data_IF_594501006472
#
_entry.id   IF_594501006472
#
_cell.length_a   1.000
_cell.length_b   1.000
_cell.length_c   1.000
_cell.angle_alpha   90.00
_cell.angle_beta   90.00
_cell.angle_gamma   90.00
#
_symmetry.space_group_name_H-M   'P 1'
#
loop_
_entity.id
_entity.type
_entity.pdbx_description
1 polymer ?
#
# COMPACT_ATOMS: atom_id res chain seq x y z
N UNK A 1 61.87 -17.65 14.79
CA UNK A 1 61.00 -17.05 14.71
C UNK A 1 60.52 -16.56 13.04
N UNK A 2 58.94 -16.97 12.92
CA UNK A 2 58.31 -16.83 11.77
C UNK A 2 57.17 -15.91 11.95
N UNK A 3 57.13 -15.09 11.23
CA UNK A 3 56.66 -13.75 11.07
C UNK A 3 55.08 -14.41 10.18
N UNK A 4 53.73 -14.24 11.04
CA UNK A 4 52.76 -14.18 10.66
C UNK A 4 51.93 -13.14 9.93
N UNK A 5 52.26 -13.53 8.62
CA UNK A 5 51.36 -12.49 7.40
C UNK A 5 50.04 -13.38 7.98
N UNK A 6 48.79 -11.85 7.62
CA UNK A 6 47.84 -11.88 7.11
C UNK A 6 46.76 -13.31 6.77
N UNK A 7 45.89 -12.87 7.95
CA UNK A 7 44.09 -12.60 7.44
C UNK A 7 43.50 -12.26 7.76
N UNK A 8 43.32 -10.70 7.93
CA UNK A 8 42.20 -9.92 7.61
C UNK A 8 40.79 -10.04 7.27
N UNK A 9 39.45 -11.39 7.69
CA UNK A 9 38.64 -11.67 6.49
C UNK A 9 37.73 -10.70 7.24
N UNK A 10 38.27 -9.44 6.23
CA UNK A 10 36.45 -8.68 6.03
C UNK A 10 35.46 -9.43 5.40
N UNK A 11 35.02 -9.39 6.36
CA UNK A 11 33.41 -9.36 6.48
C UNK A 11 32.81 -8.18 5.65
N UNK A 12 32.55 -8.36 4.60
CA UNK A 12 31.41 -7.41 3.75
C UNK A 12 30.37 -8.01 4.06
N UNK A 13 29.91 -7.10 5.32
CA UNK A 13 27.87 -7.18 5.54
C UNK A 13 27.85 -6.74 3.92
N UNK A 14 27.37 -8.10 3.08
CA UNK A 14 26.06 -7.34 2.33
C UNK A 14 24.73 -6.51 2.54
N UNK A 15 24.91 -5.70 3.29
CA UNK A 15 23.80 -5.31 2.96
C UNK A 15 22.80 -5.77 2.16
N UNK A 16 21.27 -6.33 2.24
CA UNK A 16 21.13 -6.58 0.98
C UNK A 16 20.31 -5.24 -0.09
N UNK A 17 20.23 -5.56 -1.16
CA UNK A 17 19.85 -4.31 -1.77
C UNK A 17 18.68 -3.19 -1.25
N UNK A 18 18.37 -2.64 -0.71
CA UNK A 18 17.23 -1.66 -0.41
C UNK A 18 16.59 -1.50 -1.04
N UNK A 19 15.42 -3.08 -0.55
CA UNK A 19 14.14 -2.75 -1.18
C UNK A 19 13.01 -1.82 -1.12
N UNK A 20 13.14 -0.70 -1.24
CA UNK A 20 12.44 0.54 -0.51
C UNK A 20 10.51 -0.17 -0.71
N UNK A 21 10.74 -0.50 0.44
CA UNK A 21 9.16 -0.51 0.81
C UNK A 21 8.24 1.09 0.90
N UNK A 22 8.02 1.16 -0.24
CA UNK A 22 7.00 2.36 -0.80
C UNK A 22 5.57 2.19 0.64
N UNK A 23 5.03 3.46 0.90
CA UNK A 23 3.66 3.32 1.50
C UNK A 23 2.70 3.02 0.18
N UNK A 24 2.85 3.31 -1.09
CA UNK A 24 2.40 2.90 -2.12
C UNK A 24 2.86 1.32 -2.78
N UNK A 25 3.54 0.80 -2.61
CA UNK A 25 4.27 -0.26 -3.24
C UNK A 25 5.31 -0.28 -4.05
N UNK A 26 5.92 -1.13 -4.51
CA UNK A 26 7.57 -1.15 -5.47
C UNK A 26 7.71 -0.14 -6.52
N UNK A 27 7.97 0.78 -6.16
CA UNK A 27 8.42 2.66 -7.59
C UNK A 27 8.57 1.34 -9.27
N UNK A 28 9.85 0.19 -9.10
CA UNK A 28 10.40 0.47 -9.72
C UNK A 28 9.57 -1.09 -10.70
N UNK A 29 8.81 -2.13 -9.83
CA UNK A 29 8.29 -3.30 -9.98
C UNK A 29 7.00 -3.40 -10.53
N UNK A 30 6.79 -2.96 -11.72
CA UNK A 30 5.00 -2.48 -12.66
C UNK A 30 4.79 -3.86 -12.70
N UNK A 31 4.23 -4.27 -11.74
CA UNK A 31 3.16 -5.71 -11.98
C UNK A 31 2.28 -5.69 -11.15
N UNK A 32 1.43 -7.26 -11.39
CA UNK A 32 0.41 -7.17 -10.42
C UNK A 32 1.11 -7.87 -8.93
N UNK A 33 0.40 -7.05 -8.17
CA UNK A 33 0.87 -7.15 -6.80
C UNK A 33 -0.31 -7.60 -5.65
N UNK A 34 -0.31 -8.46 -4.72
CA UNK A 34 -1.39 -8.50 -3.97
C UNK A 34 -1.00 -7.68 -2.59
N UNK A 35 -1.80 -7.63 -1.36
CA UNK A 35 -1.19 -6.92 -0.02
C UNK A 35 -0.71 -7.83 0.99
N UNK A 36 -0.09 -8.59 0.59
CA UNK A 36 0.78 -10.16 1.43
C UNK A 36 1.84 -9.47 2.10
N UNK A 37 2.29 -8.54 1.92
CA UNK A 37 3.43 -8.27 2.91
C UNK A 37 3.29 -7.73 4.21
N UNK A 38 3.39 -8.26 4.71
CA UNK A 38 3.22 -8.34 6.54
C UNK A 38 4.82 -7.21 7.03
N UNK A 39 5.58 -7.11 6.23
CA UNK A 39 6.99 -6.74 7.15
C UNK A 39 6.64 -5.21 7.25
N UNK A 40 6.22 -4.58 6.18
CA UNK A 40 6.00 -2.88 5.70
C UNK A 40 4.83 -2.05 6.35
N UNK A 41 3.64 -2.89 5.77
CA UNK A 41 2.50 -2.42 6.05
C UNK A 41 1.56 -2.91 7.59
N UNK A 42 1.01 -1.85 8.41
CA UNK A 42 -0.26 -2.32 9.43
C UNK A 42 -0.78 -2.66 8.62
N UNK A 43 -2.00 -4.12 9.47
CA UNK A 43 -3.87 -4.03 8.40
C UNK A 43 -4.30 -2.89 9.46
N UNK A 44 -5.46 -2.15 8.77
CA UNK A 44 -6.18 -1.23 9.45
C UNK A 44 -7.35 -1.66 10.04
N UNK A 45 -7.43 -2.52 10.14
CA UNK A 45 -8.57 -3.12 11.03
C UNK A 45 -8.12 -5.16 11.48
N UNK A 46 -8.74 -5.30 12.62
CA UNK A 46 -8.14 -6.95 12.81
C UNK A 46 -9.50 -7.56 11.64
N UNK A 47 -10.16 -6.93 11.54
CA UNK A 47 -11.42 -7.99 10.59
C UNK A 47 -10.53 -7.91 9.36
N UNK A 48 -9.69 -7.58 8.68
CA UNK A 48 -9.04 -8.29 7.58
C UNK A 48 -7.85 -9.21 7.82
N UNK A 49 -7.90 -9.92 9.15
CA UNK A 49 -7.11 -10.79 9.42
C UNK A 49 -8.14 -11.47 10.33
N UNK A 50 -9.51 -11.48 10.31
CA UNK A 50 -10.54 -12.90 11.10
C UNK A 50 -10.35 -14.27 10.78
N UNK A 51 -9.55 -14.83 9.59
CA UNK A 51 -8.97 -16.09 8.95
C UNK A 51 -7.68 -16.44 9.91
N UNK A 52 -6.76 -15.62 10.50
CA UNK A 52 -5.60 -15.73 11.40
C UNK A 52 -5.80 -16.24 12.64
N UNK A 53 -4.59 -16.57 13.17
CA UNK A 53 -4.55 -17.36 14.84
C UNK A 53 -4.18 -15.18 14.96
N UNK A 54 -5.11 -15.30 16.58
CA UNK A 54 -5.23 -14.09 17.13
C UNK A 54 -3.88 -13.37 18.14
N UNK A 55 -3.49 -14.08 18.30
CA UNK A 55 -1.67 -13.57 18.48
C UNK A 55 -1.34 -13.13 17.49
N UNK A 56 -1.10 -13.50 16.04
CA UNK A 56 -0.66 -13.16 15.06
C UNK A 56 -1.80 -11.96 14.95
N UNK A 57 -2.45 -11.47 13.94
CA UNK A 57 -3.79 -10.71 14.28
C UNK A 57 -3.33 -9.18 14.91
N UNK A 58 -3.21 -9.50 16.29
CA UNK A 58 -3.14 -8.46 17.02
C UNK A 58 -1.79 -7.94 16.73
N UNK A 59 -0.80 -8.74 16.56
CA UNK A 59 0.54 -7.98 15.77
C UNK A 59 0.92 -7.31 15.06
N UNK A 60 -0.12 -7.56 13.66
CA UNK A 60 -0.13 -6.99 12.54
C UNK A 60 -1.22 -5.94 12.65
N UNK A 61 -2.12 -5.25 13.36
CA UNK A 61 -2.77 -3.89 13.53
C UNK A 61 -1.86 -3.01 14.14
N UNK A 62 -2.10 -1.77 12.97
CA UNK A 62 -1.51 -0.36 13.34
C UNK A 62 -1.49 0.33 14.80
N UNK A 63 -2.46 -0.63 15.93
CA UNK A 63 -2.03 -0.11 17.29
C UNK A 63 -1.08 -0.89 17.54
N UNK A 64 -0.94 -1.95 17.37
CA UNK A 64 -0.03 -2.51 18.40
C UNK A 64 1.57 -2.67 17.74
N UNK A 65 1.23 -2.04 16.60
CA UNK A 65 2.97 -2.45 15.98
C UNK A 65 3.10 -1.16 15.75
N UNK A 66 2.90 -0.49 14.77
CA UNK A 66 3.37 1.11 14.72
C UNK A 66 3.24 2.07 14.84
N UNK A 67 1.79 2.50 16.22
CA UNK A 67 1.37 3.00 16.96
C UNK A 67 2.68 2.75 18.50
N UNK A 68 2.52 1.60 18.65
CA UNK A 68 3.13 0.97 19.72
C UNK A 68 4.81 1.24 19.57
N UNK A 69 5.25 1.13 18.02
CA UNK A 69 6.58 1.04 18.12
C UNK A 69 7.16 3.29 18.25
N UNK A 70 5.75 4.32 17.82
CA UNK A 70 6.55 5.78 17.62
C UNK A 70 6.03 5.87 19.89
N UNK A 71 5.12 4.62 20.12
CA UNK A 71 4.54 5.14 21.67
C UNK A 71 5.99 4.93 22.18
N UNK A 72 6.46 3.62 21.90
CA UNK A 72 7.95 2.90 22.90
C UNK A 72 9.03 3.68 22.53
N UNK A 73 8.86 4.40 21.26
CA UNK A 73 9.90 5.17 20.60
C UNK A 73 11.00 4.00 20.11
N UNK A 74 10.54 2.49 19.96
CA UNK A 74 11.31 1.48 19.23
C UNK A 74 12.16 1.95 17.99
N UNK A 75 12.97 0.72 17.50
CA UNK A 75 13.63 0.82 16.29
C UNK A 75 13.83 2.70 16.00
N UNK A 76 13.38 2.76 14.52
CA UNK A 76 13.50 4.17 13.88
C UNK A 76 12.99 5.31 14.37
N UNK A 77 12.14 5.22 15.78
CA UNK A 77 11.81 6.30 16.36
C UNK A 77 12.56 6.36 17.96
N UNK A 78 14.02 5.91 18.09
CA UNK A 78 14.90 5.72 19.30
C UNK A 78 15.49 7.09 19.27
N UNK A 79 15.91 7.84 18.12
CA UNK A 79 16.29 9.35 18.48
C UNK A 79 15.57 10.68 18.62
N UNK A 80 14.11 10.08 18.64
CA UNK A 80 13.13 11.12 18.58
C UNK A 80 12.95 11.72 19.86
N UNK A 81 12.72 13.08 20.19
CA UNK A 81 12.32 13.59 21.47
C UNK A 81 10.88 12.46 21.92
N UNK A 82 10.44 12.68 23.26
CA UNK A 82 9.03 12.57 23.77
C UNK A 82 8.13 13.42 22.96
N UNK A 83 8.60 14.29 22.78
CA UNK A 83 7.00 15.47 22.13
C UNK A 83 7.34 15.15 20.60
N UNK A 84 7.99 15.20 20.01
CA UNK A 84 8.20 14.81 18.40
C UNK A 84 7.43 13.42 18.85
N UNK A 85 8.03 12.21 19.06
CA UNK A 85 7.26 11.06 19.01
C UNK A 85 5.29 11.13 19.19
N UNK A 86 4.96 11.94 20.54
CA UNK A 86 3.65 11.87 20.63
C UNK A 86 3.20 13.16 19.29
N UNK A 87 3.86 13.88 19.13
CA UNK A 87 3.48 14.59 17.80
C UNK A 87 3.06 13.71 16.77
N UNK A 88 4.17 13.05 16.34
CA UNK A 88 3.88 12.12 14.85
C UNK A 88 2.83 10.97 15.27
N UNK A 89 2.83 10.43 16.30
CA UNK A 89 1.51 9.93 16.86
C UNK A 89 0.44 10.00 16.66
N UNK A 90 0.28 11.56 17.17
CA UNK A 90 -1.36 11.84 16.89
C UNK A 90 -1.25 12.46 15.08
N UNK A 91 -0.45 12.80 14.85
CA UNK A 91 -0.56 13.25 12.98
C UNK A 91 -0.85 12.10 12.35
N UNK A 92 -0.25 10.76 12.75
CA UNK A 92 -0.55 9.47 11.71
C UNK A 92 -2.04 9.08 12.27
N UNK A 93 -2.35 9.20 13.77
CA UNK A 93 -4.22 8.68 14.08
C UNK A 93 -4.83 9.67 13.25
N UNK A 94 -4.24 10.91 13.16
CA UNK A 94 -5.61 11.72 12.35
C UNK A 94 -5.45 11.40 11.03
N UNK A 95 -4.49 11.22 10.39
CA UNK A 95 -4.81 10.46 9.13
C UNK A 95 -5.03 9.03 9.01
N UNK A 96 -5.02 8.43 9.53
CA UNK A 96 -5.77 6.90 9.61
C UNK A 96 -7.29 7.40 10.15
N UNK A 97 -7.69 7.87 10.96
CA UNK A 97 -9.16 8.31 11.02
C UNK A 97 -9.59 9.10 9.59
N UNK A 98 -8.99 9.81 9.21
CA UNK A 98 -9.30 10.64 8.10
C UNK A 98 -9.53 9.87 6.64
N UNK A 99 -8.52 9.12 6.32
CA UNK A 99 -8.56 7.89 5.81
C UNK A 99 -9.67 7.35 5.17
N UNK A 100 -10.07 6.98 3.85
CA UNK A 100 -10.76 5.85 3.53
C UNK A 100 -10.73 5.65 1.92
N UNK A 101 -11.40 4.00 1.75
CA UNK A 101 -11.40 3.69 0.36
C UNK A 101 -12.60 3.34 -0.52
N UNK A 102 -13.49 3.79 -1.13
CA UNK A 102 -14.28 2.91 -1.61
C UNK A 102 -14.44 2.93 -3.09
N UNK A 103 -15.31 1.50 -2.73
CA UNK A 103 -15.54 0.81 -4.65
C UNK A 103 -16.54 0.96 -4.62
N UNK A 104 -17.02 1.28 -6.47
CA UNK A 104 -17.81 0.80 -7.18
C UNK A 104 -18.04 0.28 -8.45
N UNK A 105 -18.70 -0.85 -8.27
CA UNK A 105 -18.34 -1.98 -9.37
C UNK A 105 -19.90 -1.88 -9.64
N UNK A 106 -20.49 -2.90 -10.75
CA UNK A 106 -21.85 -3.07 -11.00
C UNK A 106 -22.17 -4.32 -10.27
N UNK A 107 -23.51 -4.45 -9.86
CA UNK A 107 -24.43 -5.54 -9.20
C UNK A 107 -24.08 -6.75 -9.88
N UNK A 108 -24.33 -6.79 -11.43
CA UNK A 108 -24.66 -7.80 -12.21
C UNK A 108 -24.29 -7.40 -13.84
N UNK A 109 -23.40 -8.91 -14.04
CA UNK A 109 -23.43 -8.75 -15.41
C UNK A 109 -23.62 -9.92 -16.03
N UNK A 110 -23.41 -9.96 -17.31
CA UNK A 110 -23.61 -11.19 -18.19
C UNK A 110 -21.51 -12.04 -18.48
N UNK A 111 -21.89 -13.19 -18.85
CA UNK A 111 -20.75 -13.87 -18.80
C UNK A 111 -20.29 -13.05 -19.56
N UNK A 112 -18.17 -12.74 -19.86
CA UNK A 112 -17.61 -12.13 -20.64
C UNK A 112 -17.84 -10.47 -20.80
N UNK A 113 -19.16 -9.91 -19.89
CA UNK A 113 -19.82 -8.51 -20.47
C UNK A 113 -18.21 -8.09 -20.10
N UNK A 114 -18.04 -6.44 -20.24
CA UNK A 114 -17.07 -5.06 -20.01
C UNK A 114 -17.66 -4.61 -19.18
N UNK A 115 -16.79 -4.33 -18.13
CA UNK A 115 -17.83 -3.29 -17.08
C UNK A 115 -16.61 -2.18 -16.55
N UNK A 116 -16.71 -1.30 -15.78
CA UNK A 116 -15.84 -0.55 -15.04
C UNK A 116 -16.12 -0.64 -13.55
N UNK A 117 -14.93 -0.78 -13.16
CA UNK A 117 -14.59 -0.91 -11.76
C UNK A 117 -13.57 0.04 -11.31
N UNK A 118 -14.46 1.29 -10.14
CA UNK A 118 -13.90 2.05 -9.93
C UNK A 118 -13.62 2.29 -8.17
N UNK A 119 -12.29 2.66 -7.92
CA UNK A 119 -12.44 2.89 -6.70
C UNK A 119 -11.62 4.33 -6.45
N UNK A 120 -11.88 5.15 -5.14
CA UNK A 120 -11.54 6.50 -5.27
C UNK A 120 -11.08 5.84 -3.24
N UNK A 121 -9.71 6.97 -3.28
CA UNK A 121 -8.94 6.52 -2.29
C UNK A 121 -8.41 8.35 -1.52
N UNK A 122 -8.67 7.92 0.24
CA UNK A 122 -8.27 9.31 0.40
C UNK A 122 -7.65 9.10 1.44
N UNK A 123 -6.48 9.50 1.35
CA UNK A 123 -5.28 9.41 2.28
C UNK A 123 -3.91 9.28 2.26
N UNK A 124 -3.08 9.27 2.82
CA UNK A 124 -1.49 9.25 2.52
C UNK A 124 -1.01 10.06 2.20
N UNK A 125 0.51 10.66 1.88
CA UNK A 125 1.34 11.51 1.65
C UNK A 125 2.38 10.92 0.66
N UNK A 126 2.97 11.73 -0.83
CA UNK A 126 3.97 10.79 -1.68
C UNK A 126 3.35 9.66 -2.78
N UNK A 127 3.41 8.78 -2.16
CA UNK A 127 2.96 7.81 -3.11
C UNK A 127 2.52 6.55 -2.45
N UNK A 128 1.30 6.64 -2.82
CA UNK A 128 0.17 5.48 -2.55
C UNK A 128 0.13 4.23 -3.59
N UNK A 129 -0.65 2.99 -2.78
CA UNK A 129 -0.93 2.10 -3.95
C UNK A 129 -2.23 1.60 -3.81
N UNK A 130 -3.62 1.20 -4.62
CA UNK A 130 -4.29 0.90 -5.02
C UNK A 130 -4.35 -0.58 -5.52
N UNK A 131 -5.41 -1.40 -5.17
CA UNK A 131 -4.54 -2.99 -5.53
C UNK A 131 -6.22 -3.58 -5.93
N UNK A 132 -6.46 -4.05 -7.23
CA UNK A 132 -7.95 -4.75 -7.15
C UNK A 132 -7.69 -5.95 -7.55
N UNK A 133 -8.79 -6.72 -6.42
CA UNK A 133 -8.38 -7.72 -5.47
C UNK A 133 -9.69 -9.09 -5.30
N UNK A 134 -10.01 -10.03 -5.00
CA UNK A 134 -11.13 -10.99 -4.88
C UNK A 134 -11.97 -10.43 -3.15
N UNK A 135 -10.84 -10.37 -2.16
CA UNK A 135 -11.07 -10.64 -1.00
C UNK A 135 -10.35 -9.68 -0.24
N UNK A 136 -10.56 -9.25 1.03
CA UNK A 136 -10.72 -8.39 2.11
C UNK A 136 -9.72 -9.01 3.12
N UNK A 137 -9.53 -10.20 3.00
CA UNK A 137 -8.80 -11.19 3.73
C UNK A 137 -7.17 -10.81 3.58
N UNK A 138 -6.52 -10.02 3.79
CA UNK A 138 -5.12 -9.40 3.96
C UNK A 138 -3.99 -10.43 3.06
N UNK A 139 -4.14 -11.72 3.86
CA UNK A 139 -3.39 -12.93 3.83
C UNK A 139 -3.87 -13.59 2.74
N UNK A 140 -5.01 -13.73 2.01
CA UNK A 140 -5.20 -14.63 1.31
C UNK A 140 -6.33 -13.73 0.06
N UNK A 141 -5.80 -12.23 -0.24
CA UNK A 141 -6.24 -11.72 -1.13
C UNK A 141 -5.15 -12.29 -2.51
N UNK A 142 -5.88 -12.08 -3.51
CA UNK A 142 -5.23 -12.56 -4.99
C UNK A 142 -5.83 -11.15 -6.03
N UNK A 143 -5.05 -11.25 -7.10
CA UNK A 143 -5.25 -10.49 -7.92
C UNK A 143 -6.74 -10.87 -8.53
N UNK A 144 -7.95 -9.72 -8.81
CA UNK A 144 -8.99 -10.70 -9.61
C UNK A 144 -9.01 -11.76 -10.39
N UNK A 145 -7.97 -11.28 -11.25
CA UNK A 145 -7.61 -12.46 -12.27
C UNK A 145 -7.86 -13.66 -12.28
N UNK A 146 -8.10 -13.74 -10.77
CA UNK A 146 -7.82 -15.57 -9.96
C UNK A 146 -9.07 -16.03 -9.94
N UNK A 147 -9.78 -14.86 -9.75
CA UNK A 147 -11.90 -15.38 -9.66
C UNK A 147 -12.08 -15.26 -11.96
N UNK A 148 -11.05 -15.36 -12.30
CA UNK A 148 -11.56 -15.39 -13.91
C UNK A 148 -11.78 -14.13 -14.68
N UNK A 149 -11.72 -13.10 -13.86
CA UNK A 149 -11.80 -11.81 -14.03
C UNK A 149 -10.63 -11.25 -15.22
N UNK A 150 -11.10 -10.41 -15.95
CA UNK A 150 -9.99 -10.00 -17.26
C UNK A 150 -10.01 -8.59 -16.85
N UNK A 151 -8.47 -8.32 -16.54
CA UNK A 151 -8.69 -6.58 -16.91
C UNK A 151 -8.03 -6.27 -18.65
N UNK A 152 -9.25 -5.51 -18.44
CA UNK A 152 -8.76 -5.04 -20.24
C UNK A 152 -8.01 -3.71 -20.60
N UNK A 153 -6.84 -3.96 -20.99
CA UNK A 153 -6.12 -2.62 -21.14
C UNK A 153 -5.40 -1.74 -19.33
N UNK A 154 -4.37 -1.13 -19.62
CA UNK A 154 -4.19 -0.30 -18.67
C UNK A 154 -5.61 0.83 -17.76
N UNK A 155 -5.24 0.33 -16.69
CA UNK A 155 -6.09 0.99 -15.55
C UNK A 155 -6.36 2.29 -16.12
N UNK A 156 -7.08 3.26 -15.39
CA UNK A 156 -6.45 4.69 -15.29
C UNK A 156 -6.55 5.57 -14.43
N UNK A 157 -5.77 6.73 -13.46
CA UNK A 157 -5.49 6.97 -12.64
C UNK A 157 -5.57 8.20 -12.30
N UNK A 158 -6.00 9.07 -11.48
CA UNK A 158 -6.07 10.15 -11.09
C UNK A 158 -5.58 10.72 -9.43
N UNK A 159 -4.50 11.23 -9.45
CA UNK A 159 -3.98 12.26 -8.43
C UNK A 159 -4.79 13.07 -7.90
N UNK A 160 -3.95 13.73 -7.08
CA UNK A 160 -4.83 14.95 -6.29
C UNK A 160 -5.40 16.27 -6.56
N UNK A 161 -4.49 16.31 -7.91
CA UNK A 161 -4.52 17.43 -9.06
C UNK A 161 -5.51 16.82 -9.95
N UNK A 162 -6.14 16.07 -10.01
CA UNK A 162 -7.49 15.68 -10.95
C UNK A 162 -7.24 15.14 -11.99
N UNK A 163 -5.83 14.90 -12.45
CA UNK A 163 -5.04 14.93 -14.09
C UNK A 163 -5.11 13.42 -13.66
N UNK A 164 -5.00 12.67 -15.09
CA UNK A 164 -4.77 11.40 -15.25
C UNK A 164 -3.44 11.14 -15.07
N UNK A 165 -2.87 10.32 -14.89
CA UNK A 165 -1.52 9.87 -14.59
C UNK A 165 -0.99 8.42 -14.79
N UNK A 166 0.28 8.51 -15.98
CA UNK A 166 0.45 7.28 -16.73
C UNK A 166 1.69 6.63 -16.37
N UNK A 167 2.22 7.70 -15.39
CA UNK A 167 3.62 7.43 -14.60
C UNK A 167 4.24 6.20 -14.58
N UNK A 168 3.12 5.32 -13.35
CA UNK A 168 2.96 3.62 -12.85
C UNK A 168 3.25 3.01 -14.36
N UNK A 169 1.76 3.05 -14.83
CA UNK A 169 1.51 1.74 -16.08
C UNK A 169 2.69 2.17 -17.46
N UNK A 170 3.15 3.25 -17.45
CA UNK A 170 4.21 3.55 -18.56
C UNK A 170 5.99 3.09 -17.83
N UNK A 171 5.99 3.26 -16.74
CA UNK A 171 7.41 2.13 -15.84
C UNK A 171 7.05 0.86 -16.42
N UNK A 172 6.17 -0.01 -17.00
CA UNK A 172 6.45 -1.29 -17.39
C UNK A 172 6.86 -1.20 -18.70
N UNK A 173 7.53 -2.39 -18.81
CA UNK A 173 9.01 -2.49 -20.02
C UNK A 173 7.80 -2.17 -20.96
N UNK A 174 8.59 -2.11 -22.34
CA UNK A 174 8.02 -1.87 -23.87
C UNK A 174 7.95 -3.24 -24.33
N UNK A 175 6.76 -3.30 -24.97
CA UNK A 175 6.00 -4.72 -25.53
C UNK A 175 5.02 -5.22 -24.74
N UNK A 176 5.27 -5.46 -23.01
CA UNK A 176 4.44 -6.09 -22.09
C UNK A 176 2.88 -5.35 -22.14
N UNK A 177 2.01 -6.45 -21.84
CA UNK A 177 0.86 -5.90 -21.66
C UNK A 177 0.83 -5.01 -20.31
N UNK A 178 -0.49 -3.71 -20.36
CA UNK A 178 -0.36 -3.31 -19.14
C UNK A 178 -1.65 -3.39 -18.18
N UNK A 179 -2.53 -4.51 -18.46
CA UNK A 179 -3.90 -5.28 -17.81
C UNK A 179 -3.34 -5.12 -16.17
N UNK A 180 -2.81 -4.37 -15.55
CA UNK A 180 -2.77 -4.71 -14.22
C UNK A 180 -3.84 -4.68 -13.04
N UNK A 181 -3.88 -5.42 -11.89
CA UNK A 181 -4.59 -5.16 -11.03
C UNK A 181 -3.85 -4.41 -10.08
N UNK A 182 -3.23 -4.07 -10.11
CA UNK A 182 -2.03 -2.69 -9.35
C UNK A 182 -1.79 -1.77 -9.57
N UNK A 183 -2.46 -0.43 -8.97
CA UNK A 183 -1.18 1.10 -9.50
C UNK A 183 -0.53 1.62 -8.46
N UNK A 184 -0.23 2.69 -8.44
CA UNK A 184 0.45 3.33 -7.77
C UNK A 184 -0.31 5.22 -8.36
N UNK A 185 -0.17 5.63 -7.13
CA UNK A 185 -0.94 7.20 -7.23
C UNK A 185 0.13 8.05 -6.70
N UNK A 186 1.23 8.99 -7.62
CA UNK A 186 2.34 9.69 -6.80
C UNK A 186 1.64 11.03 -6.90
N UNK A 187 2.57 11.64 -6.36
CA UNK A 187 2.46 12.93 -5.93
C UNK A 187 1.35 13.80 -4.81
N UNK A 188 0.99 12.97 -4.05
CA UNK A 188 -0.26 12.85 -3.20
C UNK A 188 0.19 13.61 -1.95
N UNK A 189 -0.34 15.04 -2.12
CA UNK A 189 -0.08 16.30 -1.25
C UNK A 189 -0.98 16.32 0.04
N UNK A 190 -0.75 16.01 0.83
CA UNK A 190 -1.83 16.02 2.08
C UNK A 190 -1.68 16.96 3.48
N UNK A 191 -2.20 18.10 3.49
CA UNK A 191 -2.08 19.28 4.76
C UNK A 191 -2.97 18.91 5.57
N UNK A 192 -2.84 17.73 6.79
CA UNK A 192 -2.95 17.60 8.00
C UNK A 192 -3.39 18.60 8.76
N UNK A 193 -2.85 19.37 8.72
CA UNK A 193 -3.59 20.69 9.69
C UNK A 193 -4.48 21.06 9.46
N UNK A 194 -4.98 21.23 7.95
CA UNK A 194 -5.72 21.75 7.33
C UNK A 194 -7.06 20.71 7.18
N UNK A 195 -6.50 19.45 7.91
CA UNK A 195 -7.76 18.43 7.74
C UNK A 195 -7.62 18.34 5.86
N UNK A 196 -6.62 18.72 5.17
CA UNK A 196 -6.81 18.25 3.20
C UNK A 196 -6.20 16.99 2.98
N UNK A 197 -6.89 15.50 3.18
CA UNK A 197 -6.06 14.50 2.99
C UNK A 197 -5.86 14.77 0.83
N UNK A 198 -4.84 14.07 0.54
CA UNK A 198 -4.91 13.70 -0.62
C UNK A 198 -5.91 12.71 -1.16
N UNK A 199 -6.58 12.66 -2.46
CA UNK A 199 -7.61 12.06 -3.06
C UNK A 199 -7.17 11.34 -4.45
N UNK A 200 -7.60 10.22 -4.50
CA UNK A 200 -7.16 9.71 -5.34
C UNK A 200 -8.86 8.68 -6.11
N UNK A 201 -8.06 8.33 -7.33
CA UNK A 201 -9.19 7.61 -8.26
C UNK A 201 -8.82 6.71 -8.95
N UNK A 202 -8.78 5.38 -9.20
CA UNK A 202 -8.65 4.37 -10.43
C UNK A 202 -9.62 4.26 -10.81
N UNK A 203 -9.80 3.83 -12.06
CA UNK A 203 -10.94 3.03 -12.94
C UNK A 203 -10.15 1.70 -13.54
N UNK A 204 -10.41 0.74 -14.04
CA UNK A 204 -10.64 -0.37 -14.22
C UNK A 204 -11.35 -0.87 -15.28
N UNK A 205 -11.27 -1.46 -16.70
CA UNK A 205 -12.17 -2.02 -17.48
C UNK A 205 -11.80 -3.27 -17.43
N UNK A 206 -12.79 -3.95 -16.70
CA UNK A 206 -12.90 -5.48 -16.93
C UNK A 206 -14.07 -6.18 -17.54
N UNK A 207 -13.56 -7.80 -18.10
CA UNK A 207 -14.73 -8.81 -18.35
C UNK A 207 -14.79 -9.50 -16.91
N UNK A 208 -16.32 -9.99 -16.98
CA UNK A 208 -16.57 -10.95 -16.28
C UNK A 208 -16.33 -12.14 -16.24
N UNK A 209 -15.88 -13.22 -15.19
CA UNK A 209 -15.95 -14.31 -15.35
C UNK A 209 -16.82 -15.04 -16.90
N UNK A 210 -16.77 -16.44 -17.69
CA UNK A 210 -17.27 -16.83 -18.28
C UNK A 210 -18.02 -17.94 -17.36
N UNK A 211 -18.27 -18.28 -16.42
CA UNK A 211 -18.82 -19.07 -15.54
C UNK A 211 -19.55 -18.14 -14.55
N UNK A 212 -20.93 -18.65 -14.61
CA UNK A 212 -22.08 -18.11 -13.96
C UNK A 212 -21.80 -18.11 -12.39
N UNK A 213 -22.03 -17.15 -11.92
CA UNK A 213 -21.86 -17.24 -10.38
C UNK A 213 -21.70 -16.19 -9.77
N UNK A 214 -21.51 -15.77 -8.57
CA UNK A 214 -21.08 -15.07 -7.55
C UNK A 214 -20.01 -14.47 -7.17
N UNK A 215 -19.37 -13.43 -7.44
CA UNK A 215 -17.98 -13.30 -7.51
C UNK A 215 -17.88 -11.70 -6.30
N UNK A 216 -16.62 -11.96 -5.73
CA UNK A 216 -16.36 -10.74 -4.32
C UNK A 216 -15.21 -9.63 -5.72
N UNK A 217 -15.52 -8.62 -5.41
CA UNK A 217 -14.33 -7.47 -6.00
C UNK A 217 -14.33 -6.36 -4.73
N UNK A 218 -13.11 -6.56 -4.25
CA UNK A 218 -12.64 -5.56 -3.28
C UNK A 218 -11.19 -4.48 -3.86
N UNK A 219 -10.64 -3.67 -3.33
CA UNK A 219 -9.63 -3.12 -3.48
C UNK A 219 -8.68 -3.17 -1.97
N UNK A 220 -7.61 -3.23 -2.48
CA UNK A 220 -6.84 -2.94 -1.03
C UNK A 220 -6.18 -1.17 -1.20
N UNK A 221 -5.88 -0.57 -0.19
CA UNK A 221 -5.70 1.20 -0.46
C UNK A 221 -4.06 0.67 0.59
N UNK A 222 -3.06 1.14 -0.20
CA UNK A 222 -1.57 1.00 0.62
C UNK A 222 -1.20 2.72 0.62
N UNK A 223 -1.01 3.23 2.44
CA UNK A 223 -1.02 4.50 2.04
C UNK A 223 -0.08 4.30 3.25
N UNK A 224 0.54 5.98 3.27
CA UNK A 224 1.45 6.03 4.33
C UNK A 224 1.26 7.56 5.28
N UNK A 225 1.08 7.48 6.78
CA UNK A 225 0.65 8.90 6.89
C UNK A 225 1.90 9.68 7.74
N UNK A 226 3.51 9.26 7.95
CA UNK A 226 4.42 9.87 8.47
C UNK A 226 4.75 11.29 7.39
N UNK A 227 4.96 11.35 6.51
CA UNK A 227 5.19 12.39 5.82
C UNK A 227 4.98 13.35 5.68
N UNK A 228 3.67 13.24 5.97
CA UNK A 228 2.43 14.37 6.06
C UNK A 228 2.41 15.45 7.20
N UNK A 229 3.41 14.61 8.14
CA UNK A 229 3.62 15.11 9.20
C UNK A 229 4.79 16.02 9.67
N UNK A 230 4.95 16.92 9.97
CA UNK A 230 6.80 18.02 10.01
C UNK A 230 7.85 17.22 10.72
N UNK A 231 7.03 16.59 11.86
CA UNK A 231 8.12 14.94 12.31
C UNK A 231 8.66 14.05 11.99
N UNK A 232 7.77 13.21 11.16
CA UNK A 232 8.08 11.82 10.55
C UNK A 232 8.72 12.11 9.60
N UNK A 233 9.38 12.99 9.24
CA UNK A 233 10.80 12.34 8.12
C UNK A 233 11.55 12.56 8.76
N UNK A 234 13.25 11.88 7.87
CA UNK A 234 14.13 11.91 7.88
C UNK A 234 15.03 12.02 6.07
N UNK A 235 15.96 12.67 6.49
CA UNK A 235 17.05 12.74 5.57
C UNK A 235 17.83 11.82 5.80
N UNK A 236 18.26 10.72 4.79
CA UNK A 236 19.30 10.19 4.58
C UNK A 236 20.79 11.08 4.43
N UNK A 237 21.74 10.57 4.08
CA UNK A 237 22.96 10.82 4.10
C UNK A 237 23.51 11.24 1.89
N UNK A 238 22.50 10.72 1.72
CA UNK A 238 22.03 11.19 0.33
C UNK A 238 21.34 11.70 -0.09
N UNK A 239 20.80 12.91 0.69
CA UNK A 239 19.58 13.72 0.75
C UNK A 239 18.41 13.03 0.31
N UNK A 240 18.06 11.81 0.29
CA UNK A 240 16.65 11.28 0.44
C UNK A 240 15.76 11.53 1.33
N UNK A 241 14.64 12.13 1.25
CA UNK A 241 13.40 12.06 2.48
C UNK A 241 12.88 11.19 2.39
N UNK A 242 12.70 10.17 3.75
CA UNK A 242 11.81 9.05 3.95
C UNK A 242 10.95 9.36 4.69
N UNK A 243 9.66 8.50 4.85
CA UNK A 243 9.30 8.41 6.45
C UNK A 243 10.49 7.91 7.74
N UNK A 244 9.99 8.61 8.59
CA UNK A 244 10.74 8.03 9.83
C UNK A 244 11.25 7.18 10.39
N UNK A 245 9.59 5.75 9.99
CA UNK A 245 9.67 4.74 10.16
C UNK A 245 10.83 3.69 9.30
N UNK A 246 11.50 4.47 8.11
CA UNK A 246 12.39 4.11 6.77
C UNK A 246 11.25 3.13 6.07
N UNK A 247 11.66 2.90 5.22
CA UNK A 247 11.43 2.70 4.28
C UNK A 247 10.82 0.76 4.37
N UNK A 248 11.42 -0.07 5.35
CA UNK A 248 11.06 -1.02 5.66
C UNK A 248 9.93 -1.32 6.86
N UNK A 249 9.28 -0.10 7.20
CA UNK A 249 9.57 -0.43 9.06
C UNK A 249 7.14 -0.25 8.69
N UNK A 250 6.63 -0.73 10.05
CA UNK A 250 5.35 -0.57 9.75
C UNK A 250 3.77 0.50 9.70
N UNK A 251 5.13 1.73 9.16
CA UNK A 251 4.59 3.17 8.86
C UNK A 251 3.39 2.88 8.42
N UNK A 252 3.10 2.34 7.03
CA UNK A 252 2.37 2.26 6.52
C UNK A 252 0.96 1.08 6.78
N UNK A 253 -0.40 1.61 5.70
CA UNK A 253 -1.68 1.07 6.13
C UNK A 253 -1.88 0.15 4.74
N UNK A 254 -2.56 -1.07 5.46
CA UNK A 254 -3.21 -1.54 4.41
C UNK A 254 -4.69 -1.81 4.64
N UNK A 255 -5.61 -0.87 3.80
CA UNK A 255 -7.40 -1.12 3.93
C UNK A 255 -7.92 -1.52 2.72
N UNK A 256 -8.83 -2.22 3.23
CA UNK A 256 -9.95 -2.58 2.28
C UNK A 256 -11.04 -1.65 2.10
N UNK A 257 -11.62 -1.72 0.89
CA UNK A 257 -13.07 -1.25 0.83
C UNK A 257 -14.13 -2.40 1.34
N UNK A 258 -14.94 -2.03 1.59
CA UNK A 258 -16.12 -3.23 1.48
C UNK A 258 -15.77 -4.05 0.71
N UNK A 259 -16.15 -5.51 0.37
CA UNK A 259 -16.25 -6.05 -1.02
C UNK A 259 -18.07 -5.93 -1.55
N UNK A 260 -17.50 -5.84 -3.06
CA UNK A 260 -18.90 -5.94 -3.58
C UNK A 260 -19.11 -7.30 -4.63
N UNK A 261 -20.04 -7.47 -4.30
CA UNK A 261 -20.61 -8.93 -4.51
C UNK A 261 -21.17 -9.01 -5.75
N UNK A 262 -20.43 -9.07 -7.08
CA UNK A 262 -21.12 -9.41 -8.78
C UNK A 262 -22.29 -10.67 -8.82
N UNK A 263 -23.16 -10.61 -9.27
CA UNK A 263 -23.83 -11.94 -9.69
C UNK A 263 -23.37 -11.67 -11.44
N UNK A 264 -23.01 -12.84 -11.78
CA UNK A 264 -22.68 -13.54 -13.23
C UNK A 264 -23.64 -14.01 -14.05
N UNK A 265 -24.59 -14.00 -14.75
CA UNK A 265 -25.80 -14.79 -15.34
C UNK A 265 -26.07 -14.20 -16.89
#
# INVERSE_FOLDING_TARGET
MVSALGLSTMLLSMAPPHTYGYSGGPLRNVTDLAPTCAGCHSSYSKDQLRNEPEAFANGQVKENKHYKAIEDGSGPYQQMSLADRQKLLADVKLMDELASVNLSAPASLRPGQEAQVTATVKGGHGVVGVLLLDTDLRFQARPIQAEGWMIVGPPKVWGGDGQEQTKWVDGRAPGLKKNLNSVLIFDQKTDLAARKLAEGKVVWTVKAPQEPGTYSITVAFHFGGEKASSVGTVTTPTGVVLPRGGPGGPSARVMFARPVMVTVR
#
